data_IF_158095292445
#
_entry.id   IF_158095292445
#
_cell.length_a   1.000
_cell.length_b   1.000
_cell.length_c   1.000
_cell.angle_alpha   90.00
_cell.angle_beta   90.00
_cell.angle_gamma   90.00
#
_symmetry.space_group_name_H-M   'P 1'
#
loop_
_entity.id
_entity.type
_entity.pdbx_description
1 polymer ?
#
# COMPACT_ATOMS: atom_id res chain seq x y z
N UNK A 1 -8.90 -4.05 -16.13
CA UNK A 1 -9.67 -4.88 -15.36
C UNK A 1 -9.02 -5.89 -14.54
N UNK A 2 -8.00 -6.22 -14.63
CA UNK A 2 -6.54 -7.23 -14.02
C UNK A 2 -6.25 -6.35 -12.75
N UNK A 3 -5.24 -5.33 -13.35
CA UNK A 3 -4.94 -4.47 -12.61
C UNK A 3 -5.65 -3.82 -11.69
N UNK A 4 -6.69 -3.33 -11.87
CA UNK A 4 -7.95 -2.89 -10.77
C UNK A 4 -8.56 -3.64 -9.49
N UNK A 5 -8.62 -4.77 -10.23
CA UNK A 5 -8.83 -5.80 -9.62
C UNK A 5 -7.98 -6.13 -8.24
N UNK A 6 -6.49 -5.90 -8.54
CA UNK A 6 -5.70 -6.01 -8.01
C UNK A 6 -5.61 -5.06 -6.99
N UNK A 7 -5.65 -3.69 -7.52
CA UNK A 7 -5.37 -3.18 -6.19
C UNK A 7 -6.60 -2.67 -5.07
N UNK A 8 -7.86 -2.87 -5.81
CA UNK A 8 -8.70 -3.05 -4.70
C UNK A 8 -9.28 -4.39 -3.96
N UNK A 9 -8.21 -5.23 -4.06
CA UNK A 9 -7.83 -6.65 -3.04
C UNK A 9 -7.07 -6.07 -2.32
N UNK A 10 -5.66 -5.42 -2.72
CA UNK A 10 -4.67 -4.67 -1.74
C UNK A 10 -5.13 -3.91 -0.92
N UNK A 11 -6.20 -3.25 -1.38
CA UNK A 11 -6.62 -1.83 -0.22
C UNK A 11 -7.84 -2.47 0.93
N UNK A 12 -8.51 -3.59 0.09
CA UNK A 12 -9.44 -3.85 1.16
C UNK A 12 -8.25 -5.38 2.25
N UNK A 13 -7.54 -5.98 1.37
CA UNK A 13 -6.74 -6.61 2.35
C UNK A 13 -5.88 -5.71 3.72
N UNK A 14 -5.43 -4.75 3.09
CA UNK A 14 -4.82 -4.09 4.24
C UNK A 14 -6.01 -3.74 5.56
N UNK A 15 -6.99 -3.38 4.87
CA UNK A 15 -8.32 -2.62 6.21
C UNK A 15 -8.34 -4.22 6.87
N UNK A 16 -8.67 -5.31 5.95
CA UNK A 16 -9.10 -6.42 7.23
C UNK A 16 -8.00 -6.57 7.97
N UNK A 17 -6.96 -6.77 7.54
CA UNK A 17 -5.53 -6.92 8.84
C UNK A 17 -5.18 -5.94 9.43
N UNK A 18 -5.74 -4.82 9.40
CA UNK A 18 -5.87 -3.53 10.50
C UNK A 18 -6.84 -3.55 11.54
N UNK A 19 -8.17 -4.11 11.05
CA UNK A 19 -9.25 -4.63 11.48
C UNK A 19 -9.07 -5.79 12.69
N UNK A 20 -8.97 -6.89 12.23
CA UNK A 20 -7.97 -8.20 12.62
C UNK A 20 -6.45 -7.71 13.42
N UNK A 21 -5.81 -6.90 13.42
CA UNK A 21 -4.53 -6.53 14.56
C UNK A 21 -5.24 -5.86 15.31
N UNK A 22 -6.26 -4.89 15.89
CA UNK A 22 -6.83 -4.27 16.61
C UNK A 22 -7.39 -5.03 17.24
N UNK A 23 -8.25 -6.18 16.60
CA UNK A 23 -9.01 -6.90 18.02
C UNK A 23 -8.12 -8.28 18.58
N UNK A 24 -6.94 -8.37 17.68
CA UNK A 24 -6.39 -9.38 18.23
C UNK A 24 -5.70 -8.69 19.39
N UNK A 25 -4.72 -7.41 19.19
CA UNK A 25 -4.50 -6.44 20.13
C UNK A 25 -4.79 -6.59 21.14
N UNK A 26 -6.02 -6.14 21.17
CA UNK A 26 -7.30 -6.09 22.16
C UNK A 26 -7.30 -7.49 23.19
N UNK A 27 -7.89 -7.96 22.64
CA UNK A 27 -7.67 -9.49 23.38
C UNK A 27 -6.28 -9.54 23.86
N UNK A 28 -5.18 -9.70 23.67
CA UNK A 28 -3.58 -9.97 23.82
C UNK A 28 -3.39 -9.22 25.11
N UNK A 29 -3.83 -7.88 25.28
CA UNK A 29 -3.65 -7.12 26.11
C UNK A 29 -4.57 -7.49 27.48
N UNK A 30 -5.70 -7.31 27.01
CA UNK A 30 -6.94 -8.20 28.29
C UNK A 30 -6.34 -9.23 28.65
N UNK A 31 -6.13 -10.54 28.00
CA UNK A 31 -5.51 -11.65 28.93
C UNK A 31 -4.22 -11.25 29.54
N UNK A 32 -3.10 -9.61 29.33
CA UNK A 32 -2.34 -9.87 29.74
C UNK A 32 -2.32 -9.06 31.28
N UNK A 33 -3.61 -8.48 31.01
CA UNK A 33 -3.94 -7.28 32.13
C UNK A 33 -4.65 -8.34 33.22
N UNK A 34 -5.63 -9.19 33.19
CA UNK A 34 -6.62 -9.42 33.91
C UNK A 34 -6.63 -10.85 34.18
N UNK A 35 -6.06 -11.75 32.79
CA UNK A 35 -5.89 -13.24 33.28
C UNK A 35 -7.10 -13.47 32.49
N UNK A 36 -8.29 -13.00 31.78
CA UNK A 36 -9.73 -13.42 31.83
C UNK A 36 -10.43 -12.76 30.08
N UNK A 37 -10.52 -12.99 29.84
CA UNK A 37 -11.60 -12.58 28.83
C UNK A 37 -12.72 -11.79 28.75
N UNK A 38 -12.48 -10.31 29.20
CA UNK A 38 -13.97 -8.90 29.16
C UNK A 38 -14.52 -9.23 27.78
N UNK A 39 -15.18 -9.03 28.04
CA UNK A 39 -15.82 -8.76 26.44
C UNK A 39 -15.92 -6.72 26.46
N UNK A 40 -15.67 -6.30 27.51
CA UNK A 40 -15.69 -4.86 27.54
C UNK A 40 -14.09 -4.72 27.24
N UNK A 41 -13.48 -4.82 27.26
CA UNK A 41 -11.59 -4.68 26.73
C UNK A 41 -12.07 -5.26 25.93
N UNK A 42 -12.61 -5.84 24.92
CA UNK A 42 -12.54 -5.95 22.81
C UNK A 42 -13.33 -5.25 22.74
N UNK A 43 -14.59 -4.97 23.43
CA UNK A 43 -15.67 -4.22 22.68
C UNK A 43 -14.67 -2.48 22.70
N UNK A 44 -14.21 -1.97 23.43
CA UNK A 44 -13.93 -0.81 23.94
C UNK A 44 -13.20 -0.18 22.74
N UNK A 45 -11.84 -0.67 22.48
CA UNK A 45 -10.76 -0.64 21.29
C UNK A 45 -11.45 -0.78 20.30
N UNK A 46 -12.25 -1.85 19.55
CA UNK A 46 -13.26 -1.37 18.82
C UNK A 46 -14.23 -0.28 18.38
N UNK A 47 -14.60 0.30 19.20
CA UNK A 47 -15.76 1.37 19.51
C UNK A 47 -14.59 2.46 19.23
N UNK A 48 -13.35 3.00 19.62
CA UNK A 48 -12.64 3.45 19.59
C UNK A 48 -12.16 3.62 17.85
N UNK A 49 -11.56 2.62 17.62
CA UNK A 49 -11.53 2.26 15.82
C UNK A 49 -12.35 3.16 15.20
N UNK A 50 -13.58 2.58 15.50
CA UNK A 50 -15.01 2.90 14.50
C UNK A 50 -14.70 4.87 14.81
N UNK A 51 -14.83 4.76 15.49
CA UNK A 51 -14.52 6.17 15.85
C UNK A 51 -13.44 6.76 15.21
N UNK A 52 -12.18 6.49 15.36
CA UNK A 52 -11.19 7.31 14.52
C UNK A 52 -11.29 7.13 13.00
N UNK A 53 -11.80 5.98 12.51
CA UNK A 53 -12.84 5.97 10.91
C UNK A 53 -13.39 7.41 10.68
N UNK A 54 -14.78 7.11 11.86
CA UNK A 54 -15.53 8.69 11.76
C UNK A 54 -14.70 9.82 11.62
N UNK A 55 -13.80 9.98 12.67
CA UNK A 55 -13.06 11.31 13.01
C UNK A 55 -11.86 11.41 11.26
N UNK A 56 -11.41 10.54 11.24
CA UNK A 56 -10.42 10.57 9.67
C UNK A 56 -12.09 10.66 8.25
N UNK A 57 -12.71 10.55 8.48
CA UNK A 57 -13.74 10.61 7.63
C UNK A 57 -14.58 12.12 7.06
N UNK A 58 -14.36 12.54 8.71
CA UNK A 58 -14.96 13.78 9.05
C UNK A 58 -13.58 14.99 8.75
N UNK A 59 -12.44 14.22 8.66
CA UNK A 59 -11.40 15.21 8.19
C UNK A 59 -11.06 15.20 6.41
N UNK A 60 -11.38 14.17 5.73
CA UNK A 60 -11.45 13.90 4.82
C UNK A 60 -12.41 15.07 3.84
N UNK A 61 -13.69 15.19 4.89
CA UNK A 61 -14.48 16.27 4.13
C UNK A 61 -13.82 17.66 4.31
N UNK A 62 -13.34 18.08 5.48
CA UNK A 62 -12.37 18.97 6.31
C UNK A 62 -11.71 19.77 4.92
N UNK A 63 -10.95 18.35 4.69
CA UNK A 63 -9.65 18.47 4.19
C UNK A 63 -9.86 18.83 2.42
N UNK A 64 -11.06 18.70 1.95
CA UNK A 64 -11.94 19.18 0.73
C UNK A 64 -12.22 20.25 0.68
N UNK A 65 -12.86 21.01 1.71
CA UNK A 65 -13.06 22.19 1.99
C UNK A 65 -11.93 23.10 1.84
N UNK A 66 -10.65 22.79 3.05
CA UNK A 66 -9.66 23.90 2.98
C UNK A 66 -9.20 23.52 1.99
N UNK A 67 -8.91 22.71 1.10
CA UNK A 67 -7.75 22.51 -0.39
C UNK A 67 -8.71 23.37 -1.38
N UNK A 68 -8.89 24.56 -1.73
CA UNK A 68 -8.94 25.63 -2.68
C UNK A 68 -8.57 25.46 -3.87
N UNK A 69 -8.60 24.90 -5.08
CA UNK A 69 -8.30 24.97 -6.36
C UNK A 69 -7.16 26.48 -6.63
N UNK A 70 -7.72 27.40 -6.17
CA UNK A 70 -6.58 28.39 -5.96
C UNK A 70 -5.59 28.52 -5.29
N UNK A 71 -5.31 27.97 -4.53
CA UNK A 71 -3.71 28.08 -3.61
C UNK A 71 -2.74 27.27 -4.32
N UNK A 72 -1.57 27.53 -4.10
CA UNK A 72 -0.55 26.70 -4.82
C UNK A 72 -0.38 24.93 -4.58
N UNK A 73 0.18 24.44 -5.75
CA UNK A 73 0.67 23.20 -5.00
C UNK A 73 1.39 23.00 -3.71
N UNK A 74 2.48 23.50 -3.89
CA UNK A 74 3.17 23.86 -2.15
C UNK A 74 2.38 23.67 -0.99
N UNK A 75 1.36 24.47 -1.22
CA UNK A 75 0.86 25.29 -0.06
C UNK A 75 -0.39 23.76 0.10
N UNK A 76 -0.70 22.86 -0.53
CA UNK A 76 -1.92 21.87 -0.49
C UNK A 76 -1.27 20.87 0.02
N UNK A 77 0.32 20.69 -0.40
CA UNK A 77 0.83 19.47 -0.22
C UNK A 77 1.43 19.92 1.02
N UNK A 78 1.61 21.28 2.34
CA UNK A 78 1.93 21.22 3.23
C UNK A 78 0.67 20.65 4.30
N UNK A 79 -0.87 21.19 3.84
CA UNK A 79 -1.79 21.62 4.29
C UNK A 79 -1.94 19.58 4.99
N UNK A 80 -2.09 19.02 3.86
CA UNK A 80 -2.42 17.50 3.42
C UNK A 80 -1.12 16.32 4.49
N UNK A 81 0.09 16.88 4.44
CA UNK A 81 1.02 16.59 5.12
C UNK A 81 0.50 17.18 6.88
N UNK A 82 0.50 18.03 6.82
CA UNK A 82 0.42 18.72 8.41
C UNK A 82 -1.17 18.02 9.27
N UNK A 83 -1.96 17.93 7.94
CA UNK A 83 -3.18 16.86 8.77
C UNK A 83 -3.21 15.60 8.92
N UNK A 84 -2.45 14.87 8.27
CA UNK A 84 -2.36 13.30 8.63
C UNK A 84 -1.10 13.37 9.27
N UNK A 85 -0.03 14.18 9.43
CA UNK A 85 0.53 14.48 10.80
C UNK A 85 0.15 14.36 12.06
N UNK A 86 -1.24 15.67 12.25
CA UNK A 86 -1.88 15.76 12.99
C UNK A 86 -2.85 14.84 13.67
N UNK A 87 -3.30 13.91 12.98
CA UNK A 87 -4.18 12.76 12.65
C UNK A 87 -3.75 11.48 13.35
N UNK A 88 -2.19 11.50 12.79
CA UNK A 88 -1.30 10.68 13.12
C UNK A 88 -1.17 10.64 14.78
N UNK A 89 -0.57 11.98 15.27
CA UNK A 89 -0.52 12.49 16.98
C UNK A 89 -1.14 11.63 17.44
N UNK A 90 -2.83 12.52 17.26
CA UNK A 90 -3.81 12.11 17.92
C UNK A 90 -4.13 10.90 17.76
N UNK A 91 -4.36 9.94 16.82
CA UNK A 91 -4.18 8.31 16.88
C UNK A 91 -4.03 7.73 18.15
N UNK A 92 -2.63 7.87 17.92
CA UNK A 92 -1.39 7.56 18.99
C UNK A 92 -1.58 7.63 20.45
N UNK A 93 -2.16 9.02 20.33
CA UNK A 93 -2.21 9.17 21.78
C UNK A 93 -3.76 8.56 22.51
N UNK A 94 -4.60 8.11 21.50
CA UNK A 94 -5.61 7.04 22.03
C UNK A 94 -5.37 5.69 21.78
N UNK A 95 -4.20 5.26 21.40
CA UNK A 95 -3.41 4.03 20.83
C UNK A 95 -4.52 3.12 19.81
N UNK A 96 -4.83 4.00 18.90
CA UNK A 96 -5.82 3.78 17.77
C UNK A 96 -4.45 3.54 16.40
N UNK A 97 -5.01 2.75 15.72
CA UNK A 97 -4.17 2.79 13.71
C UNK A 97 -4.61 3.89 13.83
N UNK A 98 -3.37 4.64 13.58
CA UNK A 98 -3.21 5.97 12.74
C UNK A 98 -3.69 5.37 10.67
N UNK A 99 -2.94 4.23 10.52
CA UNK A 99 -3.22 3.92 8.89
C UNK A 99 -4.64 3.80 8.90
N UNK A 100 -5.72 3.04 9.83
CA UNK A 100 -6.92 3.18 9.17
C UNK A 100 -8.06 4.44 9.10
N UNK A 101 -7.32 5.40 10.19
CA UNK A 101 -7.94 6.39 10.31
C UNK A 101 -7.43 7.94 8.98
N UNK A 102 -6.17 7.32 8.48
CA UNK A 102 -5.59 7.82 7.08
C UNK A 102 -6.36 7.27 5.69
N UNK A 103 -6.59 6.10 5.63
CA UNK A 103 -7.32 5.68 4.79
C UNK A 103 -8.54 5.97 4.52
N UNK A 104 -9.20 6.12 5.54
CA UNK A 104 -10.64 6.80 6.08
C UNK A 104 -10.86 8.02 5.35
N UNK A 105 -9.80 8.75 5.81
CA UNK A 105 -9.83 10.85 5.56
C UNK A 105 -9.33 10.42 3.66
N UNK A 106 -8.46 9.60 3.23
CA UNK A 106 -7.91 9.66 1.79
C UNK A 106 -9.48 8.72 0.92
N UNK A 107 -10.19 8.01 1.47
CA UNK A 107 -11.52 7.50 0.97
C UNK A 107 -12.50 8.75 0.61
N UNK A 108 -12.60 9.33 1.87
CA UNK A 108 -13.11 10.07 1.90
C UNK A 108 -13.27 11.17 1.32
N UNK A 109 -12.01 12.20 1.40
CA UNK A 109 -11.81 12.94 0.20
C UNK A 109 -11.97 12.73 -1.07
N UNK A 110 -11.24 11.56 -1.78
CA UNK A 110 -11.65 11.10 -3.11
C UNK A 110 -13.10 11.14 -3.19
N UNK A 111 -13.96 10.49 -2.49
CA UNK A 111 -15.59 10.06 -2.75
C UNK A 111 -16.13 11.36 -2.94
N UNK A 112 -15.97 12.29 -1.89
CA UNK A 112 -16.26 13.69 -2.03
C UNK A 112 -15.74 14.56 -3.61
N UNK A 113 -15.36 14.22 -4.39
CA UNK A 113 -14.98 14.83 -5.64
C UNK A 113 -13.65 15.58 -5.13
N UNK A 114 -12.50 15.28 -4.36
CA UNK A 114 -11.39 15.92 -4.30
C UNK A 114 -10.48 15.68 -5.35
N UNK A 115 -9.45 16.85 -5.31
CA UNK A 115 -8.98 16.67 -6.72
C UNK A 115 -7.81 15.34 -6.70
N UNK A 116 -7.63 15.06 -7.61
CA UNK A 116 -6.99 13.91 -7.92
C UNK A 116 -5.40 14.30 -8.18
N UNK A 117 -5.27 15.50 -8.91
CA UNK A 117 -3.60 15.60 -8.70
C UNK A 117 -2.96 15.56 -7.43
N UNK A 118 -3.97 16.22 -5.88
CA UNK A 118 -3.08 15.75 -4.89
C UNK A 118 -2.31 14.80 -4.43
N UNK A 119 -3.06 13.36 -4.88
CA UNK A 119 -2.34 12.37 -4.48
C UNK A 119 -1.30 12.12 -5.80
N UNK A 120 -1.27 12.62 -7.15
CA UNK A 120 0.21 12.52 -7.79
C UNK A 120 1.53 13.85 -6.91
N UNK A 121 1.00 14.40 -6.28
CA UNK A 121 1.78 15.27 -5.72
C UNK A 121 2.12 14.25 -3.91
N UNK A 122 1.24 14.06 -3.31
CA UNK A 122 1.91 12.83 -2.23
C UNK A 122 2.74 11.91 -2.58
N UNK A 123 2.01 11.74 -4.25
CA UNK A 123 2.81 10.33 -4.33
C UNK A 123 4.79 10.70 -4.51
N UNK A 124 4.60 11.45 -5.00
CA UNK A 124 6.15 12.37 -5.63
C UNK A 124 6.81 12.46 -4.39
N UNK A 125 5.95 12.88 -3.23
CA UNK A 125 7.19 13.07 -1.81
C UNK A 125 7.18 11.62 -0.91
N UNK A 126 6.42 10.80 -1.60
CA UNK A 126 6.64 9.60 -0.54
C UNK A 126 7.97 9.05 -0.67
N UNK A 127 8.29 8.47 -1.99
CA UNK A 127 9.84 7.65 -2.36
C UNK A 127 11.05 8.35 -1.17
N UNK A 128 11.09 9.57 -0.84
CA UNK A 128 12.21 9.80 0.18
C UNK A 128 11.90 8.88 1.96
N UNK A 129 10.64 9.06 2.28
CA UNK A 129 9.74 9.02 3.41
C UNK A 129 10.18 7.83 3.69
N UNK A 130 9.43 6.80 2.41
CA UNK A 130 9.55 5.43 2.10
C UNK A 130 11.17 4.89 2.59
N UNK A 131 12.05 5.53 1.69
CA UNK A 131 13.80 5.26 1.94
C UNK A 131 14.24 5.34 3.20
N UNK A 132 13.52 6.46 4.02
CA UNK A 132 13.94 6.86 5.28
C UNK A 132 13.55 5.49 6.65
N UNK A 133 12.28 5.11 5.80
CA UNK A 133 11.11 3.99 6.92
C UNK A 133 12.21 2.88 6.50
N UNK A 134 12.19 2.44 5.52
CA UNK A 134 12.88 0.93 5.41
C UNK A 134 14.10 1.01 5.97
N UNK A 135 15.24 2.33 6.10
CA UNK A 135 16.90 2.48 6.38
C UNK A 135 16.49 2.14 8.09
N UNK A 136 15.38 2.75 8.18
CA UNK A 136 15.40 2.25 9.87
C UNK A 136 14.60 1.45 10.72
N UNK A 137 13.92 0.79 9.61
CA UNK A 137 13.57 -0.66 9.96
C UNK A 137 14.33 -1.18 9.60
N UNK A 138 15.37 -1.47 8.84
CA UNK A 138 16.46 -2.33 8.63
C UNK A 138 17.80 -2.03 9.84
N UNK A 139 18.07 -0.94 10.05
CA UNK A 139 17.91 -0.58 11.46
C UNK A 139 17.95 -1.18 12.73
N UNK A 140 16.99 -1.02 12.91
CA UNK A 140 16.10 -2.04 14.31
C UNK A 140 16.02 -3.67 14.49
N UNK A 141 16.66 -4.28 13.36
CA UNK A 141 16.97 -5.33 12.98
C UNK A 141 17.68 -5.91 13.45
N UNK A 142 17.50 -6.67 14.73
CA UNK A 142 18.03 -7.57 15.89
C UNK A 142 18.91 -8.92 14.75
N UNK A 143 19.71 -8.94 14.40
CA UNK A 143 20.83 -9.73 13.40
C UNK A 143 20.93 -11.18 14.28
N UNK A 144 21.49 -11.41 15.34
CA UNK A 144 21.25 -12.09 16.30
C UNK A 144 19.85 -13.18 16.80
N UNK A 145 19.24 -12.39 16.86
CA UNK A 145 17.45 -12.90 17.54
C UNK A 145 16.70 -13.32 15.64
N UNK A 146 17.55 -12.89 14.85
CA UNK A 146 17.30 -13.44 13.22
C UNK A 146 17.56 -14.88 13.35
N UNK A 147 19.31 -15.06 13.63
CA UNK A 147 19.70 -16.47 14.10
C UNK A 147 18.20 -17.62 14.52
N UNK A 148 17.87 -17.06 15.87
CA UNK A 148 16.99 -17.84 16.85
C UNK A 148 15.38 -17.86 16.57
N UNK A 149 15.34 -17.03 15.88
CA UNK A 149 13.87 -16.04 15.60
C UNK A 149 13.72 -16.97 13.90
N UNK A 150 14.54 -17.18 13.00
CA UNK A 150 14.80 -17.48 11.39
C UNK A 150 14.04 -18.08 11.03
N UNK A 151 14.22 -19.56 11.82
CA UNK A 151 13.12 -20.52 11.14
C UNK A 151 11.77 -20.18 11.74
N UNK A 152 11.23 -19.76 12.10
CA UNK A 152 9.79 -18.99 12.88
C UNK A 152 9.66 -17.61 12.00
N UNK A 153 10.32 -17.06 11.29
CA UNK A 153 10.34 -16.18 10.60
C UNK A 153 10.05 -16.50 9.04
N UNK A 154 10.85 -18.07 8.80
CA UNK A 154 10.74 -18.28 7.28
C UNK A 154 9.56 -19.18 7.38
N UNK A 155 9.07 -19.68 8.34
CA UNK A 155 7.78 -20.83 8.38
C UNK A 155 6.83 -19.41 8.18
N UNK A 156 6.67 -18.24 9.05
CA UNK A 156 5.62 -17.83 8.70
C UNK A 156 5.73 -17.28 7.32
N UNK A 157 6.81 -17.20 6.37
CA UNK A 157 6.52 -16.45 5.42
C UNK A 157 5.97 -17.14 4.48
N UNK A 158 6.65 -18.87 4.88
CA UNK A 158 6.04 -19.65 3.46
C UNK A 158 4.44 -19.86 3.92
N UNK A 159 3.77 -20.07 4.96
CA UNK A 159 2.63 -19.79 5.37
C UNK A 159 1.97 -19.19 4.57
N UNK A 160 2.64 -17.86 5.26
CA UNK A 160 1.81 -17.06 4.96
C UNK A 160 1.51 -16.85 2.88
N UNK A 161 2.58 -16.67 2.60
CA UNK A 161 2.24 -16.84 0.76
C UNK A 161 1.58 -17.90 0.57
N UNK A 162 1.47 -19.02 1.15
CA UNK A 162 0.51 -20.03 0.91
C UNK A 162 -0.89 -19.85 1.14
N UNK A 163 -1.60 -19.44 1.98
CA UNK A 163 -2.56 -18.72 2.55
C UNK A 163 -3.29 -17.86 1.46
N UNK A 164 -1.91 -16.65 1.66
CA UNK A 164 -2.70 -15.52 0.61
C UNK A 164 -2.84 -15.86 -1.05
N UNK A 165 -2.09 -16.94 -1.52
CA UNK A 165 -1.87 -17.59 -2.65
C UNK A 165 -4.05 -18.19 -2.79
N UNK A 166 -3.42 -19.19 -1.49
CA UNK A 166 -5.45 -20.04 -1.61
C UNK A 166 -6.45 -19.47 -1.20
N UNK A 167 -5.98 -18.36 -0.30
CA UNK A 167 -7.51 -17.40 -0.33
C UNK A 167 -8.00 -16.54 -0.93
N UNK A 168 -6.77 -16.16 -2.22
CA UNK A 168 -7.08 -15.50 -3.22
C UNK A 168 -7.74 -15.95 -4.80
N UNK A 169 -7.23 -16.99 -4.97
CA UNK A 169 -7.48 -18.49 -5.71
C UNK A 169 -9.18 -18.94 -5.53
N UNK A 170 -9.13 -19.14 -3.96
CA UNK A 170 -10.66 -19.13 -3.58
C UNK A 170 -11.57 -18.42 -3.33
N UNK A 171 -11.01 -17.36 -2.88
CA UNK A 171 -12.08 -16.14 -3.29
C UNK A 171 -12.39 -15.42 -4.73
N UNK A 172 -11.65 -15.59 -5.85
CA UNK A 172 -12.11 -15.69 -6.94
C UNK A 172 -12.50 -16.73 -7.77
N UNK A 173 -12.26 -17.95 -7.15
CA UNK A 173 -13.34 -18.75 -7.19
C UNK A 173 -14.61 -18.61 -7.08
N UNK A 174 -14.93 -18.46 -6.02
CA UNK A 174 -16.20 -18.53 -5.09
C UNK A 174 -17.36 -17.23 -6.17
N UNK A 175 -16.28 -16.42 -6.53
CA UNK A 175 -17.38 -14.88 -7.31
C UNK A 175 -17.60 -15.15 -8.29
N UNK A 176 -16.75 -16.40 -9.33
CA UNK A 176 -16.54 -16.41 -10.62
C UNK A 176 -16.09 -15.40 -11.26
N UNK A 177 -14.74 -15.42 -10.80
CA UNK A 177 -14.36 -13.81 -11.54
C UNK A 177 -12.92 -15.03 -12.68
N UNK A 178 -12.83 -14.17 -13.60
CA UNK A 178 -11.94 -14.62 -14.97
C UNK A 178 -10.62 -15.50 -14.45
N UNK A 179 -10.35 -16.42 -15.06
CA UNK A 179 -9.56 -17.20 -14.91
C UNK A 179 -7.77 -16.64 -14.92
N UNK A 180 -7.72 -15.58 -15.24
CA UNK A 180 -6.58 -15.00 -15.01
C UNK A 180 -6.49 -14.47 -13.26
N UNK A 181 -7.69 -14.02 -12.70
CA UNK A 181 -7.46 -13.23 -11.29
C UNK A 181 -7.44 -14.82 -10.27
N UNK A 182 -8.51 -15.57 -10.70
CA UNK A 182 -7.94 -17.06 -10.00
C UNK A 182 -6.37 -17.74 -9.72
N UNK A 183 -5.70 -17.43 -10.99
CA UNK A 183 -4.22 -18.09 -11.11
C UNK A 183 -3.61 -17.20 -10.59
N UNK A 184 -3.55 -15.52 -11.03
CA UNK A 184 -2.17 -15.09 -10.81
C UNK A 184 -2.61 -13.63 -9.82
N UNK A 185 -3.59 -13.61 -8.77
CA UNK A 185 -3.66 -12.53 -7.94
C UNK A 185 -3.06 -12.83 -6.72
N UNK A 186 -3.47 -14.10 -6.41
CA UNK A 186 -2.53 -14.60 -5.29
C UNK A 186 -1.00 -14.45 -5.57
N UNK A 187 -0.50 -14.56 -6.37
CA UNK A 187 1.25 -13.76 -6.86
C UNK A 187 1.65 -12.29 -6.90
N UNK A 188 0.23 -11.94 -7.28
CA UNK A 188 0.56 -10.29 -6.96
C UNK A 188 0.39 -9.79 -5.70
N UNK A 189 0.10 -10.52 -4.92
CA UNK A 189 -0.08 -10.22 -3.61
C UNK A 189 0.90 -10.55 -2.52
N UNK A 190 1.86 -11.19 -2.82
CA UNK A 190 3.16 -12.06 -2.18
C UNK A 190 3.82 -10.08 -1.79
N UNK A 191 3.77 -9.16 -2.79
CA UNK A 191 4.91 -8.03 -2.02
C UNK A 191 3.76 -7.75 -1.01
N UNK A 192 4.65 -7.58 0.07
CA UNK A 192 3.82 -6.43 1.84
C UNK A 192 4.86 -6.59 2.59
N UNK A 193 5.29 -5.04 2.39
CA UNK A 193 6.17 -4.81 3.38
C UNK A 193 5.68 -3.63 4.62
N UNK A 194 5.43 -2.45 3.91
CA UNK A 194 5.24 -1.12 4.52
C UNK A 194 3.87 -1.54 5.73
N UNK A 195 2.63 -2.04 5.76
CA UNK A 195 1.84 -1.90 6.74
C UNK A 195 2.22 -2.81 7.75
N UNK A 196 2.46 -4.53 7.17
CA UNK A 196 2.87 -5.56 8.43
C UNK A 196 4.22 -4.47 8.90
N UNK A 197 5.24 -3.76 9.12
CA UNK A 197 5.96 -3.75 9.68
C UNK A 197 5.74 -2.63 10.47
N UNK A 198 4.74 -1.68 10.26
CA UNK A 198 4.32 -0.79 10.81
C UNK A 198 3.02 -1.38 11.91
N UNK A 199 2.77 -2.33 11.57
CA UNK A 199 2.16 -3.32 12.71
C UNK A 199 2.36 -3.75 13.59
N UNK A 200 3.85 -4.16 13.27
CA UNK A 200 4.63 -5.10 14.40
C UNK A 200 5.09 -4.11 15.02
N UNK A 201 5.72 -2.78 14.83
CA UNK A 201 6.07 -2.03 15.82
C UNK A 201 4.85 -1.23 16.49
N UNK A 202 3.71 -1.27 15.94
CA UNK A 202 2.63 -0.94 16.94
C UNK A 202 2.31 -2.07 17.67
N UNK A 203 2.43 -3.23 17.65
CA UNK A 203 2.54 -4.51 18.37
C UNK A 203 3.46 -4.36 19.28
N UNK A 204 4.67 -4.00 18.89
CA UNK A 204 5.21 -4.43 20.16
C UNK A 204 5.84 -3.10 21.41
N UNK A 205 4.67 -1.58 21.06
CA UNK A 205 4.37 -1.06 22.16
C UNK A 205 3.09 -1.51 22.78
N UNK A 206 2.18 -2.22 22.55
CA UNK A 206 0.93 -3.13 23.02
C UNK A 206 0.86 -3.87 24.17
N UNK A 207 2.17 -4.71 23.85
CA UNK A 207 2.62 -6.36 24.06
C UNK A 207 4.14 -5.80 24.97
N UNK A 208 3.89 -7.15 26.19
CA UNK A 208 5.43 -6.87 27.00
C UNK A 208 6.66 -7.59 26.09
N UNK A 209 7.53 -6.45 26.82
CA UNK A 209 8.74 -6.08 25.63
C UNK A 209 9.04 -7.34 25.13
N UNK A 210 9.21 -8.90 26.21
CA UNK A 210 9.63 -10.19 25.32
C UNK A 210 8.85 -10.33 24.22
N UNK A 211 7.03 -10.69 24.30
CA UNK A 211 6.42 -11.11 22.81
C UNK A 211 6.45 -9.69 21.65
N UNK A 212 6.85 -8.47 22.77
CA UNK A 212 6.58 -7.75 21.13
C UNK A 212 8.13 -7.60 20.67
N UNK A 213 9.20 -7.99 21.36
CA UNK A 213 10.60 -8.09 20.97
C UNK A 213 10.58 -9.24 19.64
N UNK A 214 10.19 -10.32 20.12
CA UNK A 214 9.88 -11.75 18.99
C UNK A 214 8.56 -11.84 18.04
N UNK A 215 7.89 -11.00 18.52
CA UNK A 215 6.55 -10.42 16.82
C UNK A 215 7.70 -9.33 16.31
N UNK A 216 8.35 -8.52 16.26
CA UNK A 216 8.69 -7.33 15.47
C UNK A 216 10.10 -8.56 14.65
N UNK A 217 10.71 -9.06 15.80
CA UNK A 217 12.18 -10.20 14.61
C UNK A 217 11.58 -11.01 13.80
N UNK A 218 10.00 -12.03 14.21
CA UNK A 218 9.33 -12.36 12.77
C UNK A 218 9.03 -11.65 11.76
N UNK A 219 8.70 -10.59 11.79
CA UNK A 219 7.61 -9.85 10.92
C UNK A 219 8.57 -9.04 9.93
N UNK A 220 10.10 -8.46 10.64
CA UNK A 220 10.86 -8.00 9.88
C UNK A 220 11.89 -9.03 9.19
N UNK A 221 12.24 -9.81 9.75
CA UNK A 221 12.77 -10.85 8.77
C UNK A 221 12.16 -11.61 8.08
N UNK A 222 10.69 -11.37 7.79
CA UNK A 222 9.60 -12.04 6.68
C UNK A 222 9.74 -10.95 5.80
N UNK A 223 9.70 -9.58 6.39
CA UNK A 223 9.67 -8.60 5.44
C UNK A 223 11.19 -8.26 4.65
N UNK A 224 12.11 -8.49 4.98
CA UNK A 224 13.31 -8.91 4.26
C UNK A 224 13.09 -9.68 3.22
N UNK A 225 12.58 -11.09 3.18
CA UNK A 225 12.30 -12.17 2.59
C UNK A 225 11.37 -10.99 0.85
N UNK A 226 10.35 -11.09 1.61
CA UNK A 226 9.14 -10.21 0.91
C UNK A 226 9.64 -9.07 0.17
N UNK A 227 10.03 -8.71 0.34
CA UNK A 227 10.86 -7.37 -0.32
C UNK A 227 12.01 -7.92 -1.58
N UNK A 228 12.65 -9.32 -1.27
CA UNK A 228 13.54 -9.36 -2.21
C UNK A 228 12.53 -10.47 -3.73
N UNK A 229 11.85 -11.38 -2.99
CA UNK A 229 10.88 -12.43 -3.90
C UNK A 229 9.65 -11.26 -4.38
N UNK A 230 9.12 -10.62 -3.37
CA UNK A 230 7.32 -10.03 -4.26
C UNK A 230 7.97 -9.43 -5.79
N UNK A 231 8.53 -8.34 -5.43
CA UNK A 231 8.35 -7.64 -6.92
C UNK A 231 8.50 -8.39 -8.18
N UNK A 232 9.52 -9.65 -7.99
CA UNK A 232 9.85 -10.77 -9.08
C UNK A 232 8.32 -10.95 -8.99
N UNK A 233 7.67 -11.80 -8.11
CA UNK A 233 6.09 -12.59 -7.89
C UNK A 233 5.04 -11.55 -8.69
N UNK A 234 5.30 -10.56 -8.57
CA UNK A 234 4.22 -9.25 -8.93
C UNK A 234 4.71 -8.81 -10.67
N UNK A 235 5.47 -8.94 -11.18
CA UNK A 235 5.93 -8.99 -12.52
C UNK A 235 5.65 -10.24 -13.03
N UNK A 236 5.78 -11.34 -12.54
CA UNK A 236 5.81 -12.66 -12.90
C UNK A 236 4.07 -12.85 -12.82
N UNK A 237 3.23 -12.07 -11.87
CA UNK A 237 1.84 -12.38 -12.60
C UNK A 237 1.27 -11.51 -13.24
N UNK A 238 1.73 -10.12 -13.50
CA UNK A 238 1.57 -9.02 -14.49
C UNK A 238 1.78 -9.61 -16.35
N UNK A 239 3.05 -10.02 -15.85
CA UNK A 239 3.26 -11.06 -17.61
C UNK A 239 2.51 -12.01 -17.59
N UNK A 240 1.94 -13.00 -16.67
CA UNK A 240 1.51 -14.60 -17.10
C UNK A 240 0.09 -14.35 -17.37
N UNK A 241 -0.60 -12.70 -16.15
CA UNK A 241 -2.18 -12.23 -16.91
C UNK A 241 -2.16 -12.05 -18.10
N UNK A 242 -1.32 -11.57 -18.83
CA UNK A 242 -1.13 -10.98 -20.04
C UNK A 242 -1.11 -9.73 -20.05
N UNK A 243 -1.19 -8.52 -19.05
CA UNK A 243 -1.73 -7.00 -18.75
C UNK A 243 -0.13 -6.11 -19.25
N UNK A 244 0.67 -7.10 -19.13
CA UNK A 244 2.01 -6.39 -19.59
C UNK A 244 2.41 -7.13 -21.09
N UNK A 245 3.16 -6.58 -21.77
CA UNK A 245 3.31 -6.74 -23.21
C UNK A 245 4.87 -7.58 -23.30
N UNK A 246 5.42 -8.44 -23.57
CA UNK A 246 6.81 -9.02 -23.49
C UNK A 246 7.58 -7.66 -23.89
N UNK A 247 9.08 -7.88 -23.02
CA UNK A 247 9.70 -6.92 -23.23
C UNK A 247 10.52 -7.30 -24.93
N UNK A 248 10.23 -6.09 -26.05
CA UNK A 248 10.23 -6.65 -27.45
C UNK A 248 12.07 -7.58 -27.32
N UNK A 249 12.21 -8.29 -28.19
CA UNK A 249 13.94 -8.65 -28.30
C UNK A 249 14.44 -7.98 -28.14
N UNK A 250 16.01 -7.52 -27.74
CA UNK A 250 16.75 -6.92 -27.98
C UNK A 250 17.25 -6.84 -29.48
N UNK A 251 17.22 -5.20 -29.95
CA UNK A 251 17.18 -5.19 -31.08
C UNK A 251 18.39 -5.66 -32.19
N UNK A 252 19.23 -6.70 -32.51
CA UNK A 252 19.84 -7.33 -32.83
C UNK A 252 21.17 -6.23 -33.06
N UNK A 253 22.03 -5.76 -32.51
CA UNK A 253 23.35 -5.31 -32.43
C UNK A 253 23.80 -4.78 -33.69
N UNK A 254 23.39 -5.62 -35.16
CA UNK A 254 23.84 -5.07 -36.07
C UNK A 254 23.16 -4.63 -37.38
N UNK A 255 21.97 -4.24 -36.85
CA UNK A 255 20.97 -3.32 -37.95
C UNK A 255 21.96 -2.08 -38.16
N UNK A 256 21.90 -2.18 -39.41
CA UNK A 256 21.98 -0.39 -40.32
C UNK A 256 21.36 0.46 -39.91
N UNK A 257 21.66 1.80 -39.22
CA UNK A 257 21.08 3.10 -38.71
C UNK A 257 20.06 3.38 -40.14
N UNK A 258 19.00 3.61 -39.74
CA UNK A 258 17.90 3.89 -40.37
C UNK A 258 18.18 4.86 -41.32
N UNK A 259 17.91 4.84 -43.12
CA UNK A 259 17.88 5.71 -44.06
C UNK A 259 17.71 6.99 -43.40
N UNK A 260 18.34 8.42 -43.20
CA UNK A 260 18.10 9.61 -43.06
C UNK A 260 17.07 9.77 -43.68
N UNK A 261 15.94 10.01 -44.05
CA UNK A 261 14.71 10.85 -44.76
C UNK A 261 15.39 12.13 -45.21
N UNK A 262 15.06 11.78 -46.93
CA UNK A 262 15.54 12.54 -47.74
C UNK A 262 15.27 14.13 -47.56
N UNK A 263 16.31 14.83 -47.67
CA UNK A 263 16.26 16.20 -47.38
C UNK A 263 15.52 17.27 -48.06
N UNK A 264 14.23 16.83 -47.63
CA UNK A 264 13.39 17.94 -48.62
C UNK A 264 11.73 17.96 -48.49
N UNK A 265 11.32 16.98 -47.44
CA UNK A 265 10.15 16.79 -46.58
C UNK A 265 9.58 18.05 -46.08
N UNK A 266 10.30 18.70 -45.78
CA UNK A 266 10.35 19.50 -44.23
C UNK A 266 9.12 20.61 -44.46
N UNK A 267 8.38 20.83 -45.62
CA UNK A 267 7.42 22.50 -45.77
C UNK A 267 6.43 21.61 -45.96
N UNK A 268 5.95 20.30 -46.50
CA UNK A 268 4.57 19.63 -46.15
C UNK A 268 4.17 19.45 -45.12
N UNK A 269 4.78 19.01 -43.87
CA UNK A 269 4.33 18.69 -42.48
C UNK A 269 3.97 19.55 -42.12
N UNK A 270 4.26 20.84 -41.81
CA UNK A 270 4.50 22.11 -41.22
C UNK A 270 2.79 22.50 -41.74
N UNK A 271 2.46 22.07 -43.08
CA UNK A 271 1.18 22.69 -43.11
C UNK A 271 -0.37 21.78 -42.91
N UNK A 272 0.26 21.00 -42.91
CA UNK A 272 -1.07 19.66 -42.35
C UNK A 272 -1.15 19.86 -40.63
N UNK A 273 -0.15 20.69 -40.28
CA UNK A 273 -0.37 20.82 -38.67
C UNK A 273 -1.18 21.83 -38.26
N UNK A 274 -0.78 22.86 -39.18
CA UNK A 274 -1.78 24.42 -38.80
C UNK A 274 -2.72 23.82 -39.30
N UNK A 275 -3.26 23.29 -40.65
CA UNK A 275 -4.92 22.76 -40.91
C UNK A 275 -5.81 22.31 -39.45
N UNK A 276 -5.23 20.97 -38.98
CA UNK A 276 -5.75 20.49 -37.82
C UNK A 276 -5.98 21.28 -36.45
N UNK A 277 -5.35 22.12 -36.14
CA UNK A 277 -5.26 22.91 -35.39
C UNK A 277 -6.50 24.20 -35.69
N UNK A 278 -7.36 24.69 -36.81
CA UNK A 278 -7.58 25.50 -37.15
C UNK A 278 -9.39 24.63 -37.19
N UNK A 279 -9.42 23.27 -37.59
CA UNK A 279 -10.71 22.29 -37.25
C UNK A 279 -11.00 21.85 -35.87
N UNK A 280 -9.86 21.75 -34.92
CA UNK A 280 -10.27 21.88 -33.29
C UNK A 280 -10.95 22.87 -32.33
N UNK A 281 -11.19 24.30 -33.39
CA UNK A 281 -11.28 25.52 -32.62
C UNK A 281 -12.36 26.15 -33.14
N UNK A 282 -13.37 24.97 -33.90
CA UNK A 282 -14.29 25.66 -34.52
C UNK A 282 -15.48 24.19 -33.91
#
# INVERSE_FOLDING_TARGET
PFVDTILQVVALDDAVALIAFSVCAAIAQSLNASGRMDAGAVVLPLVINILAVGVGVGLGFLLKWLISERRSQEHRLVLVVGVLMGLTVRCTLFDVSPLLSCMALGTAYVNCGGNKNLFKQVNRFTPPILLLFFVLSGLRLNIPSLLTGGVIGVTYFFVRILGKYAGASLGAWLTGAPTAVRRYLGLALIPQAGVSIGLAALGQRLLPESLGSLLSTIILSSAVLYEMVGPACAKASLRLSHTIAKPAPPLPASAPPAPEPPAGSGKKAKGKKKALRTAAQS
#
